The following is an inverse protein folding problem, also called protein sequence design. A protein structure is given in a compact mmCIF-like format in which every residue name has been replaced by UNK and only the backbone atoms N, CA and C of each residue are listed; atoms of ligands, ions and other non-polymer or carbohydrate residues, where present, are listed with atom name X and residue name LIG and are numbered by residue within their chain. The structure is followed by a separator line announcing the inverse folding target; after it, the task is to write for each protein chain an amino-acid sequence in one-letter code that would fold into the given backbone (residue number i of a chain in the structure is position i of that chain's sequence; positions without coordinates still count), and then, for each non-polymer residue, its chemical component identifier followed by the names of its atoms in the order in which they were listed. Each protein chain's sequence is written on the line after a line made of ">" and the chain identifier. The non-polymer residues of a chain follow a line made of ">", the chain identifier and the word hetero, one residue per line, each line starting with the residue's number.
data_IF_709450503253
#
_entry.id   IF_709450503253
#
_cell.length_a   1.000
_cell.length_b   1.000
_cell.length_c   1.000
_cell.angle_alpha   90.00
_cell.angle_beta   90.00
_cell.angle_gamma   90.00
#
_symmetry.space_group_name_H-M   'P 1'
#
loop_
_entity.id
_entity.type
_entity.pdbx_description
1 polymer ?
#
# COMPACT_ATOMS: atom_id res chain seq x y z
N UNK A 1 11.54 16.55 -7.16
CA UNK A 1 10.34 17.24 -7.48
C UNK A 1 9.34 15.83 -8.20
N UNK A 2 8.33 15.62 -6.93
CA UNK A 2 7.33 14.55 -7.53
C UNK A 2 6.37 14.80 -8.81
N UNK A 3 6.51 13.82 -9.48
CA UNK A 3 5.69 14.51 -10.91
C UNK A 3 4.04 13.24 -10.46
N UNK A 4 3.30 14.41 -10.70
CA UNK A 4 1.33 13.75 -10.19
C UNK A 4 1.51 13.53 -11.67
N UNK A 5 0.72 11.82 -12.02
CA UNK A 5 0.12 11.25 -12.75
C UNK A 5 -1.32 11.32 -12.64
N UNK A 6 -2.00 12.49 -13.38
CA UNK A 6 -3.62 12.37 -13.28
C UNK A 6 -3.65 11.26 -14.68
N UNK A 7 -5.14 10.84 -14.21
CA UNK A 7 -5.49 9.34 -15.04
C UNK A 7 -6.49 11.37 -16.05
N UNK A 8 -6.80 10.32 -17.37
CA UNK A 8 -7.69 10.79 -17.94
C UNK A 8 -9.39 10.95 -18.17
N UNK A 9 -10.00 11.91 -17.84
CA UNK A 9 -11.03 11.77 -17.24
C UNK A 9 -12.38 11.14 -18.78
N UNK A 10 -11.70 11.11 -20.21
CA UNK A 10 -12.23 11.15 -21.22
C UNK A 10 -11.87 8.85 -21.29
N UNK A 11 -10.83 8.95 -20.79
CA UNK A 11 -10.72 7.12 -21.11
C UNK A 11 -11.83 6.73 -20.74
N UNK A 12 -12.65 5.74 -21.93
CA UNK A 12 -13.56 4.66 -22.03
C UNK A 12 -13.18 3.74 -21.47
N UNK A 13 -11.77 3.23 -21.48
CA UNK A 13 -11.16 1.66 -21.48
C UNK A 13 -10.17 2.29 -20.00
N UNK A 14 -9.75 1.02 -19.36
CA UNK A 14 -8.77 0.91 -18.44
C UNK A 14 -7.27 1.41 -19.34
N UNK A 15 -6.57 2.35 -18.87
CA UNK A 15 -5.66 2.84 -18.71
C UNK A 15 -4.29 2.46 -17.67
N UNK A 16 -3.44 1.77 -18.52
CA UNK A 16 -2.02 1.88 -17.67
C UNK A 16 -1.40 2.79 -16.96
N UNK A 17 -1.23 3.01 -16.01
CA UNK A 17 -0.26 4.42 -15.82
C UNK A 17 1.22 3.97 -15.28
N UNK A 18 1.58 4.78 -15.74
CA UNK A 18 3.03 4.75 -14.99
C UNK A 18 3.51 4.04 -13.51
N UNK A 19 4.01 3.40 -12.74
CA UNK A 19 4.00 2.86 -11.62
C UNK A 19 3.34 2.46 -10.68
N UNK A 20 1.98 2.66 -11.10
CA UNK A 20 0.85 2.06 -10.48
C UNK A 20 0.47 1.25 -9.86
N UNK A 21 1.83 0.10 -10.33
CA UNK A 21 1.37 -1.59 -9.84
C UNK A 21 2.66 -1.40 -8.51
N UNK A 22 3.51 -0.55 -8.54
CA UNK A 22 4.39 -0.38 -7.28
C UNK A 22 3.23 -0.11 -6.01
N UNK A 23 2.08 0.66 -6.13
CA UNK A 23 1.66 1.08 -4.87
C UNK A 23 0.63 0.24 -4.77
N UNK A 24 0.11 -0.80 -6.34
CA UNK A 24 -1.08 -1.57 -6.04
C UNK A 24 -0.68 -2.80 -5.13
N UNK A 25 0.96 -3.50 -5.21
CA UNK A 25 1.35 -4.42 -4.76
C UNK A 25 2.04 -4.60 -2.79
N UNK A 26 2.34 -2.80 -3.32
CA UNK A 26 2.21 -2.57 -1.57
C UNK A 26 1.03 -2.72 -0.74
N UNK A 27 -0.05 -2.40 -0.91
CA UNK A 27 -1.27 -2.44 -0.61
C UNK A 27 -1.21 -4.13 -0.66
N UNK A 28 -1.42 -4.65 -1.60
CA UNK A 28 -1.37 -6.25 -1.72
C UNK A 28 -0.37 -6.99 -0.94
N UNK A 29 0.30 -6.32 -0.87
CA UNK A 29 1.40 -6.68 0.90
C UNK A 29 0.83 -6.61 2.21
N UNK A 30 0.35 -5.69 2.22
CA UNK A 30 -0.22 -5.13 3.87
C UNK A 30 -1.86 -6.18 4.00
N UNK A 31 -2.69 -6.43 2.94
CA UNK A 31 -3.37 -7.19 2.70
C UNK A 31 -2.96 -8.79 3.21
N UNK A 32 -1.95 -8.97 2.81
CA UNK A 32 -1.82 -10.82 3.30
C UNK A 32 -1.63 -10.54 4.85
N UNK A 33 -1.27 -9.31 5.32
CA UNK A 33 -1.13 -9.21 6.58
C UNK A 33 -2.37 -9.85 7.56
N UNK A 34 -2.81 -10.39 8.28
CA UNK A 34 -4.10 -11.16 8.46
C UNK A 34 -4.90 -9.77 9.66
N UNK A 35 -4.05 -9.21 10.53
CA UNK A 35 -3.71 -8.06 11.59
C UNK A 35 -4.98 -6.83 10.83
N UNK A 36 -4.18 -6.55 9.40
CA UNK A 36 -4.23 -5.34 8.56
C UNK A 36 -5.57 -5.51 7.96
N UNK A 37 -6.33 -6.90 7.96
CA UNK A 37 -7.75 -7.50 6.97
C UNK A 37 -8.83 -6.86 7.87
N UNK A 38 -9.18 -6.25 8.68
CA UNK A 38 -10.16 -5.19 9.50
C UNK A 38 -9.29 -3.79 10.16
N UNK A 39 -9.87 -3.06 10.21
CA UNK A 39 -9.96 -1.90 11.37
C UNK A 39 -10.44 -2.48 12.65
N UNK A 40 -9.43 -2.92 13.30
CA UNK A 40 -9.88 -3.36 14.99
C UNK A 40 -9.70 -1.95 15.87
N UNK A 41 -9.04 -1.21 15.26
CA UNK A 41 -8.27 -0.33 16.52
C UNK A 41 -9.21 1.00 16.58
N UNK A 42 -9.23 1.34 17.65
CA UNK A 42 -10.42 2.72 18.07
C UNK A 42 -9.36 3.84 17.83
N UNK A 43 -8.36 3.94 18.05
CA UNK A 43 -7.20 5.51 17.79
C UNK A 43 -6.64 5.13 16.54
N UNK A 44 -6.61 6.11 15.30
CA UNK A 44 -6.02 6.21 14.33
C UNK A 44 -4.38 6.24 15.06
N UNK A 45 -3.90 6.28 15.75
CA UNK A 45 -2.82 6.17 16.33
C UNK A 45 -2.27 5.03 15.96
N UNK A 46 -2.82 3.87 16.51
CA UNK A 46 -2.55 3.00 16.74
C UNK A 46 -2.84 2.19 15.53
N UNK A 47 -3.60 2.28 14.52
CA UNK A 47 -4.01 1.82 13.22
C UNK A 47 -2.73 2.13 12.49
N UNK A 48 -2.37 3.45 12.45
CA UNK A 48 -0.73 3.74 11.55
C UNK A 48 0.54 2.99 12.67
N UNK A 49 0.40 2.94 13.76
CA UNK A 49 1.28 1.82 13.80
C UNK A 49 1.34 0.29 13.88
N UNK A 50 0.08 -0.35 13.55
CA UNK A 50 -0.15 -1.33 12.92
C UNK A 50 0.59 -1.44 11.83
N UNK A 51 -0.19 -0.53 11.07
CA UNK A 51 0.98 -0.28 9.44
C UNK A 51 2.55 -0.12 9.24
N UNK A 52 2.64 0.65 10.19
CA UNK A 52 4.53 0.59 10.45
C UNK A 52 4.99 -0.43 10.72
N UNK A 53 4.57 -1.29 11.55
CA UNK A 53 4.98 -2.63 12.43
C UNK A 53 4.78 -3.69 10.92
N UNK A 54 3.52 -3.73 9.93
CA UNK A 54 4.04 -4.42 8.81
C UNK A 54 4.83 -4.33 7.61
N UNK A 55 5.32 -3.01 7.37
CA UNK A 55 6.06 -2.40 6.85
C UNK A 55 7.56 -2.61 7.54
N UNK A 56 7.85 -2.48 8.62
CA UNK A 56 9.05 -3.44 8.85
C UNK A 56 9.07 -4.88 8.65
N UNK A 57 8.38 -5.13 9.66
CA UNK A 57 8.33 -6.92 9.14
C UNK A 57 8.90 -7.34 7.77
N UNK A 58 8.12 -6.40 6.80
CA UNK A 58 7.64 -6.73 5.34
C UNK A 58 9.71 -6.27 4.90
N UNK A 59 9.98 -5.16 5.56
CA UNK A 59 11.48 -4.63 5.28
C UNK A 59 12.51 -6.25 5.53
N UNK A 60 12.54 -6.22 6.97
CA UNK A 60 13.23 -7.52 7.91
C UNK A 60 13.08 -8.56 6.64
N UNK A 61 12.07 -9.07 6.43
CA UNK A 61 11.55 -10.25 5.71
C UNK A 61 12.54 -10.29 4.00
N UNK A 62 12.87 -8.88 4.06
CA UNK A 62 13.97 -9.04 2.49
C UNK A 62 15.24 -8.63 2.46
N UNK A 63 15.41 -8.20 3.62
CA UNK A 63 16.95 -8.02 4.25
C UNK A 63 17.80 -9.30 4.68
N UNK A 64 16.92 -10.24 5.01
CA UNK A 64 16.81 -11.79 5.48
C UNK A 64 17.83 -12.45 4.00
N UNK A 65 17.42 -12.08 3.20
CA UNK A 65 17.84 -13.02 1.80
C UNK A 65 19.13 -12.95 0.94
#
# INVERSE_FOLDING_TARGET
>A
MVEVVSRSNTASKFEVLPKRWIVERTFAWLESYRRLSKDFEFQTETSQTMIQLAMIKLMLNRIRK
#
